data_IF_449016362330
#
_entry.id   IF_449016362330
#
_cell.length_a   1.000
_cell.length_b   1.000
_cell.length_c   1.000
_cell.angle_alpha   90.00
_cell.angle_beta   90.00
_cell.angle_gamma   90.00
#
_symmetry.space_group_name_H-M   'P 1'
#
loop_
_entity.id
_entity.type
_entity.pdbx_description
1 polymer ?
#
# COMPACT_ATOMS: atom_id res chain seq x y z
N UNK A 1 7.07 -18.86 -2.07
CA UNK A 1 6.42 -17.48 -1.78
C UNK A 1 5.06 -17.51 -3.07
N UNK A 2 4.01 -17.25 -2.36
CA UNK A 2 2.74 -16.58 -2.88
C UNK A 2 2.39 -15.05 -3.15
N UNK A 3 1.97 -14.11 -4.02
CA UNK A 3 1.73 -13.54 -4.50
C UNK A 3 0.06 -13.37 -5.11
N UNK A 4 -0.53 -12.35 -3.56
CA UNK A 4 -1.97 -11.56 -3.99
C UNK A 4 -1.83 -11.18 -4.91
N UNK A 5 -2.49 -11.16 -5.97
CA UNK A 5 -2.99 -10.23 -7.19
C UNK A 5 -4.53 -10.00 -6.77
N UNK A 6 -4.43 -8.52 -7.38
CA UNK A 6 -6.32 -7.83 -7.73
C UNK A 6 -6.72 -8.46 -8.16
N UNK A 7 -8.32 -9.20 -8.20
CA UNK A 7 -9.11 -9.81 -9.28
C UNK A 7 -9.43 -8.72 -10.11
N UNK A 8 -9.67 -7.47 -10.09
CA UNK A 8 -9.73 -6.70 -10.84
C UNK A 8 -8.79 -6.01 -11.76
N UNK A 9 -7.77 -5.44 -11.38
CA UNK A 9 -6.27 -5.23 -12.38
C UNK A 9 -5.11 -5.86 -12.76
N UNK A 10 -5.46 -7.03 -12.06
CA UNK A 10 -4.07 -7.94 -11.76
C UNK A 10 -2.99 -7.75 -11.22
N UNK A 11 -3.25 -6.31 -10.58
CA UNK A 11 -1.92 -5.57 -9.74
C UNK A 11 -1.58 -6.97 -8.63
N UNK A 12 -0.15 -6.58 -8.53
CA UNK A 12 0.49 -7.60 -7.57
C UNK A 12 0.66 -7.02 -6.24
N UNK A 13 -0.22 -7.18 -5.38
CA UNK A 13 -0.02 -5.94 -4.08
C UNK A 13 0.24 -6.78 -2.78
N UNK A 14 0.44 -7.48 -2.71
CA UNK A 14 1.06 -8.26 -1.24
C UNK A 14 1.36 -9.88 -1.32
N UNK A 15 2.69 -10.41 -0.23
CA UNK A 15 3.06 -11.67 -0.97
C UNK A 15 2.84 -12.29 0.47
N UNK A 16 2.81 -13.66 0.93
CA UNK A 16 3.14 -14.71 1.82
C UNK A 16 4.44 -14.37 2.75
N UNK A 17 5.18 -13.50 2.50
CA UNK A 17 5.97 -12.88 2.78
C UNK A 17 5.82 -12.13 4.25
N UNK A 18 4.91 -11.64 4.36
CA UNK A 18 4.14 -10.58 5.06
C UNK A 18 3.32 -10.90 6.25
N UNK A 19 3.65 -10.50 7.14
CA UNK A 19 2.41 -11.08 8.26
C UNK A 19 1.14 -10.49 8.10
N UNK A 20 0.12 -10.99 8.27
CA UNK A 20 -1.25 -10.54 8.07
C UNK A 20 -1.89 -11.43 9.01
N UNK A 21 -3.49 -10.49 9.37
CA UNK A 21 -4.29 -10.72 10.26
C UNK A 21 -5.86 -10.61 9.07
N UNK A 22 -6.10 -11.30 9.58
CA UNK A 22 -7.78 -11.13 8.73
C UNK A 22 -8.67 -10.73 10.35
N UNK A 23 -9.38 -8.81 9.36
CA UNK A 23 -10.07 -8.25 10.34
C UNK A 23 -11.43 -8.30 9.59
N UNK A 24 -12.16 -7.47 10.29
CA UNK A 24 -14.28 -7.45 9.63
C UNK A 24 -14.54 -8.46 8.88
N UNK A 25 -14.14 -9.66 9.84
CA UNK A 25 -15.08 -11.11 9.35
C UNK A 25 -14.63 -11.57 7.85
N UNK A 26 -13.23 -11.70 7.85
CA UNK A 26 -12.57 -11.72 6.99
C UNK A 26 -12.51 -11.09 5.46
N UNK A 27 -12.76 -9.96 5.49
CA UNK A 27 -13.42 -9.10 4.35
C UNK A 27 -12.13 -8.14 3.96
N UNK A 28 -11.31 -7.71 5.22
CA UNK A 28 -10.08 -7.25 5.07
C UNK A 28 -8.93 -8.01 5.86
N UNK A 29 -7.78 -7.94 5.12
CA UNK A 29 -6.33 -8.19 5.79
C UNK A 29 -5.99 -7.15 6.29
N UNK A 30 -5.42 -7.08 7.65
CA UNK A 30 -4.24 -5.92 8.06
C UNK A 30 -3.08 -6.59 8.16
N UNK A 31 -2.27 -5.83 7.50
CA UNK A 31 -0.71 -6.05 7.28
C UNK A 31 0.01 -5.26 8.04
N UNK A 32 1.23 -6.32 8.51
CA UNK A 32 1.95 -5.79 9.60
C UNK A 32 3.88 -4.99 8.47
N UNK A 33 3.42 -3.78 8.25
CA UNK A 33 4.23 -3.10 7.33
C UNK A 33 5.83 -2.48 8.51
N UNK A 34 6.74 -2.60 8.33
CA UNK A 34 7.91 -1.81 8.53
C UNK A 34 8.49 -0.69 7.44
N UNK A 35 8.98 0.57 8.37
CA UNK A 35 9.72 1.19 7.92
C UNK A 35 11.07 0.83 7.34
N UNK A 36 11.51 1.50 5.92
CA UNK A 36 12.50 1.32 5.03
C UNK A 36 12.86 2.52 4.70
N UNK A 37 14.10 2.74 4.43
CA UNK A 37 15.00 4.14 4.17
C UNK A 37 15.09 3.20 2.20
N UNK A 38 14.20 4.28 1.67
CA UNK A 38 14.99 4.26 -0.01
C UNK A 38 15.47 5.14 0.03
N UNK A 39 16.86 4.98 -0.97
CA UNK A 39 17.48 5.90 -1.26
C UNK A 39 19.09 5.91 -0.42
N UNK A 40 19.17 4.77 0.65
CA UNK A 40 20.63 4.66 0.88
C UNK A 40 21.42 3.87 0.08
N UNK A 41 21.07 3.47 -1.09
CA UNK A 41 22.46 3.06 -1.86
C UNK A 41 23.63 3.75 -1.52
N UNK A 42 25.23 3.86 -0.47
CA UNK A 42 26.14 4.04 -0.39
C UNK A 42 26.87 3.68 -1.56
N UNK A 43 26.94 4.59 -2.65
CA UNK A 43 27.38 4.61 -3.69
C UNK A 43 29.04 4.77 -3.48
N UNK A 44 29.37 3.74 -2.90
CA UNK A 44 30.77 3.46 -3.17
C UNK A 44 31.63 4.04 -4.41
N UNK A 45 31.21 4.97 -4.96
CA UNK A 45 32.35 5.48 -5.91
C UNK A 45 33.92 5.37 -5.35
N UNK A 46 34.49 3.74 -5.22
CA UNK A 46 35.24 3.85 -4.95
C UNK A 46 36.38 4.58 -5.90
N UNK A 47 37.42 4.82 -5.00
CA UNK A 47 39.14 5.27 -5.32
C UNK A 47 38.86 5.86 -7.01
N UNK A 48 38.72 7.16 -6.47
CA UNK A 48 40.40 7.96 -7.55
C UNK A 48 40.87 8.99 -6.48
N UNK A 49 42.17 8.76 -6.10
CA UNK A 49 42.96 9.02 -4.98
C UNK A 49 44.03 9.92 -5.76
N UNK A 50 43.23 11.22 -6.32
CA UNK A 50 44.04 12.03 -6.84
C UNK A 50 43.21 13.56 -6.51
N UNK A 51 43.43 14.03 -5.24
CA UNK A 51 43.04 15.93 -4.95
C UNK A 51 43.07 16.20 -4.15
N UNK A 52 44.26 16.38 -3.16
CA UNK A 52 44.32 17.36 -1.95
C UNK A 52 43.28 18.93 -2.29
N UNK A 53 42.52 18.80 -1.29
CA UNK A 53 41.80 20.01 -1.06
C UNK A 53 39.98 19.60 0.10
N UNK A 54 40.47 19.97 1.04
CA UNK A 54 39.73 20.09 2.27
C UNK A 54 38.68 20.54 2.36
N UNK A 55 37.32 20.23 2.65
CA UNK A 55 36.43 21.09 3.31
C UNK A 55 35.67 19.62 4.35
N UNK A 56 35.68 19.35 5.22
CA UNK A 56 34.66 18.48 6.38
C UNK A 56 33.33 19.02 6.05
N UNK A 57 32.63 19.04 4.92
CA UNK A 57 31.06 18.80 5.05
C UNK A 57 30.20 17.97 4.97
N UNK A 58 29.80 17.31 6.15
CA UNK A 58 28.91 15.91 6.06
C UNK A 58 27.42 16.55 5.47
N UNK A 59 27.42 16.21 3.91
CA UNK A 59 26.34 16.41 3.33
C UNK A 59 25.37 14.86 3.16
N UNK A 60 25.25 14.70 4.32
CA UNK A 60 24.61 12.92 4.24
C UNK A 60 23.14 13.80 3.62
N UNK A 61 22.59 12.76 2.18
CA UNK A 61 22.06 13.06 1.06
C UNK A 61 20.61 13.09 1.63
N UNK A 62 19.99 14.39 1.62
CA UNK A 62 18.53 14.96 2.01
C UNK A 62 17.33 13.92 1.03
N UNK A 63 17.64 12.97 0.49
CA UNK A 63 17.01 12.07 -0.57
C UNK A 63 17.01 10.84 0.30
N UNK A 64 17.05 10.47 1.41
CA UNK A 64 16.42 9.48 2.11
C UNK A 64 14.97 9.47 2.39
N UNK A 65 14.05 8.93 1.59
CA UNK A 65 12.81 8.51 1.64
C UNK A 65 11.82 7.41 2.17
N UNK A 66 11.90 7.85 3.87
CA UNK A 66 11.05 6.49 4.16
C UNK A 66 9.73 6.53 3.49
N UNK A 67 9.57 4.62 3.24
CA UNK A 67 8.43 4.06 3.08
C UNK A 67 8.38 3.04 3.58
N UNK A 68 7.00 2.40 3.82
CA UNK A 68 7.01 1.14 4.02
C UNK A 68 7.20 0.10 3.05
N UNK A 69 7.79 -0.81 4.07
CA UNK A 69 8.45 -1.71 3.00
C UNK A 69 7.86 -2.81 1.98
N UNK A 70 6.16 -2.69 2.01
CA UNK A 70 5.57 -3.82 1.33
C UNK A 70 5.30 -2.37 0.35
N UNK A 71 5.23 -0.81 0.59
CA UNK A 71 5.01 -0.22 -0.57
C UNK A 71 5.83 -0.37 -1.51
N UNK A 72 7.58 -0.13 -0.96
CA UNK A 72 8.71 -0.43 -1.80
C UNK A 72 8.53 -2.07 -2.75
N UNK A 73 8.14 -2.97 -1.94
CA UNK A 73 8.47 -4.02 -2.78
C UNK A 73 7.43 -4.52 -4.03
N UNK A 74 6.38 -3.75 -3.47
CA UNK A 74 5.68 -4.36 -4.13
C UNK A 74 5.20 -2.39 -5.77
N UNK A 75 6.48 -1.64 -5.41
CA UNK A 75 6.17 -0.24 -6.24
C UNK A 75 4.72 -0.08 -5.82
N UNK A 76 4.08 -0.30 -5.17
CA UNK A 76 2.61 0.78 -5.27
C UNK A 76 2.62 2.79 -4.82
N UNK A 77 2.03 3.51 -5.76
CA UNK A 77 2.08 4.33 -5.97
C UNK A 77 0.97 5.13 -5.03
N UNK A 78 1.79 6.49 -4.50
CA UNK A 78 0.20 6.44 -3.53
C UNK A 78 -0.62 7.54 -4.13
N UNK A 79 -1.50 7.50 -3.18
CA UNK A 79 -2.73 8.62 -3.93
C UNK A 79 -2.79 9.64 -3.02
N UNK A 80 -3.61 10.45 -3.85
CA UNK A 80 -4.23 12.22 -2.67
C UNK A 80 -5.22 11.30 -1.82
N UNK A 81 -5.00 11.62 -0.84
CA UNK A 81 -6.27 11.57 0.67
C UNK A 81 -7.74 12.10 -0.11
N UNK A 82 -8.40 10.46 -0.17
CA UNK A 82 -10.19 10.87 -0.88
C UNK A 82 -10.18 11.88 0.06
N UNK A 83 -11.76 12.68 -0.58
CA UNK A 83 -12.78 13.29 0.64
C UNK A 83 -13.80 12.27 0.79
N UNK A 84 -14.96 12.47 1.97
CA UNK A 84 -15.41 12.02 2.45
C UNK A 84 -16.29 10.87 1.57
N UNK A 85 -17.29 11.96 0.35
CA UNK A 85 -18.04 11.55 -0.70
C UNK A 85 -16.97 10.84 -1.51
N UNK A 86 -15.80 11.26 -1.79
CA UNK A 86 -15.51 10.66 -2.90
C UNK A 86 -14.27 9.18 -2.40
N UNK A 87 -14.52 8.85 -1.17
CA UNK A 87 -14.32 7.75 -0.64
C UNK A 87 -15.68 6.99 -0.90
N UNK A 88 -16.33 7.32 -0.53
CA UNK A 88 -17.55 6.48 -0.76
C UNK A 88 -18.07 6.10 -1.67
N UNK A 89 -17.89 6.86 -2.84
CA UNK A 89 -18.05 6.62 -4.31
C UNK A 89 -17.36 5.78 -4.98
N UNK A 90 -16.05 6.01 -4.57
CA UNK A 90 -14.56 4.94 -5.02
C UNK A 90 -15.22 3.34 -4.69
N UNK A 91 -14.91 3.34 -3.14
CA UNK A 91 -15.68 2.44 -2.56
C UNK A 91 -16.56 1.46 -3.20
N UNK A 92 -17.82 2.07 -3.22
CA UNK A 92 -18.72 1.32 -3.98
C UNK A 92 -18.75 1.43 -5.42
N UNK A 93 -17.92 1.95 -6.40
CA UNK A 93 -17.87 1.31 -7.14
C UNK A 93 -16.95 0.03 -7.36
N UNK A 94 -15.87 -0.49 -6.52
CA UNK A 94 -15.34 -1.11 -5.97
C UNK A 94 -15.52 -2.04 -5.92
N UNK A 95 -16.65 -2.12 -5.28
CA UNK A 95 -17.55 -3.03 -4.85
C UNK A 95 -18.38 -3.93 -5.28
N UNK A 96 -18.74 -2.82 -6.31
CA UNK A 96 -19.84 -3.26 -7.25
C UNK A 96 -18.94 -4.10 -8.85
N UNK A 97 -18.32 -4.02 -8.75
CA UNK A 97 -16.73 -4.48 -9.59
C UNK A 97 -16.37 -5.83 -9.28
N UNK A 98 -16.11 -5.75 -8.02
CA UNK A 98 -15.39 -7.33 -7.16
C UNK A 98 -16.85 -7.89 -6.94
N UNK A 99 -17.98 -7.72 -6.43
CA UNK A 99 -18.77 -8.79 -6.39
C UNK A 99 -19.09 -9.39 -7.31
N UNK A 100 -19.22 -9.46 -9.07
CA UNK A 100 -19.31 -10.64 -9.56
C UNK A 100 -18.01 -11.65 -9.37
N UNK A 101 -16.70 -11.11 -8.79
CA UNK A 101 -15.49 -11.39 -9.19
C UNK A 101 -15.19 -12.57 -8.19
N UNK A 102 -16.15 -12.31 -7.10
CA UNK A 102 -16.29 -13.01 -5.81
C UNK A 102 -16.67 -14.42 -5.80
N UNK A 103 -15.57 -15.35 -6.25
CA UNK A 103 -16.20 -16.67 -5.75
C UNK A 103 -17.79 -17.61 -5.17
N UNK A 104 -18.15 -18.32 -5.78
CA UNK A 104 -19.43 -18.51 -5.20
C UNK A 104 -19.79 -18.68 -3.70
N UNK A 105 -19.07 -19.41 -3.14
CA UNK A 105 -18.85 -19.86 -1.73
C UNK A 105 -18.62 -18.61 -0.88
N UNK A 106 -18.01 -17.95 -1.34
CA UNK A 106 -17.50 -16.48 -0.58
C UNK A 106 -18.41 -15.34 -0.98
N UNK A 107 -19.10 -15.51 -1.83
CA UNK A 107 -20.59 -14.22 -1.62
C UNK A 107 -21.30 -14.38 -1.11
N UNK A 108 -21.86 -14.94 -0.77
CA UNK A 108 -22.57 -14.81 1.00
C UNK A 108 -22.00 -14.02 2.30
N UNK A 109 -20.82 -14.79 2.19
CA UNK A 109 -20.11 -13.98 3.25
C UNK A 109 -19.71 -12.20 3.29
N UNK A 110 -19.50 -12.54 1.78
CA UNK A 110 -18.65 -11.41 1.28
C UNK A 110 -19.94 -10.19 1.67
N UNK A 111 -21.28 -10.48 1.14
CA UNK A 111 -22.22 -9.34 0.66
C UNK A 111 -22.89 -9.30 1.90
N UNK A 112 -22.87 -10.27 3.27
CA UNK A 112 -23.13 -9.98 4.31
C UNK A 112 -22.11 -9.33 5.61
N UNK A 113 -20.90 -9.28 5.35
CA UNK A 113 -19.98 -8.16 5.56
C UNK A 113 -19.28 -7.04 5.24
N UNK A 114 -19.43 -6.80 4.07
CA UNK A 114 -18.58 -5.88 3.35
C UNK A 114 -19.16 -4.53 3.58
N UNK A 115 -20.76 -4.26 4.36
CA UNK A 115 -20.95 -2.75 4.70
C UNK A 115 -20.30 -2.78 6.03
N UNK A 116 -19.91 -3.72 6.80
CA UNK A 116 -19.08 -3.59 8.13
C UNK A 116 -17.45 -3.08 7.55
N UNK A 117 -17.21 -3.18 6.39
CA UNK A 117 -15.56 -3.33 6.54
C UNK A 117 -15.60 -1.88 5.96
N UNK A 118 -16.67 -1.77 4.79
CA UNK A 118 -16.70 0.10 4.67
C UNK A 118 -16.71 0.79 5.80
N UNK A 119 -17.72 0.91 6.82
CA UNK A 119 -18.16 1.27 7.77
C UNK A 119 -16.73 1.50 8.54
N UNK A 120 -16.18 1.01 8.56
CA UNK A 120 -14.65 0.28 9.82
C UNK A 120 -13.17 1.49 8.88
N UNK A 121 -13.37 1.33 7.42
CA UNK A 121 -12.85 2.10 6.65
C UNK A 121 -13.24 3.55 6.51
N UNK A 122 -14.07 3.86 6.84
CA UNK A 122 -14.56 5.18 6.38
C UNK A 122 -14.52 5.77 8.03
N UNK A 123 -14.53 5.49 9.07
CA UNK A 123 -14.34 5.53 10.31
C UNK A 123 -12.64 6.12 10.61
N UNK A 124 -11.73 5.44 10.61
CA UNK A 124 -10.92 5.31 10.14
C UNK A 124 -9.81 6.69 9.02
N UNK A 125 -10.70 6.46 7.80
CA UNK A 125 -10.34 7.39 6.74
C UNK A 125 -9.10 8.33 6.76
N UNK A 126 -9.44 9.17 7.47
CA UNK A 126 -8.48 10.25 7.77
C UNK A 126 -7.01 9.91 8.60
N UNK A 127 -6.55 8.53 9.13
CA UNK A 127 -5.79 8.25 9.53
C UNK A 127 -4.94 7.13 8.28
N UNK A 128 -5.36 6.76 7.16
CA UNK A 128 -5.76 6.35 6.06
C UNK A 128 -5.01 6.89 4.63
N UNK A 129 -3.64 6.55 3.99
CA UNK A 129 -2.92 6.46 3.13
C UNK A 129 -3.35 5.43 2.25
N UNK A 130 -3.67 5.92 1.20
CA UNK A 130 -3.64 4.82 0.17
C UNK A 130 -3.18 4.98 -1.14
N UNK A 131 -2.84 3.50 -1.48
CA UNK A 131 -2.00 3.18 -2.82
C UNK A 131 -2.46 2.46 -3.95
N UNK A 132 -2.26 2.25 -4.65
CA UNK A 132 -2.47 1.90 -5.88
C UNK A 132 -1.47 0.80 -6.65
N UNK A 133 -1.48 -0.60 -6.86
CA UNK A 133 -0.36 -0.75 -8.26
C UNK A 133 -0.20 -0.03 -9.13
N UNK A 134 0.94 -0.60 -10.19
CA UNK A 134 1.31 0.19 -10.91
C UNK A 134 0.24 0.25 -12.49
N UNK A 135 -0.14 -0.86 -12.74
CA UNK A 135 -1.66 -0.97 -13.94
C UNK A 135 -2.58 0.12 -13.34
N UNK A 136 -3.17 -0.09 -12.02
CA UNK A 136 -4.31 0.16 -11.60
C UNK A 136 -4.71 2.08 -11.43
N UNK A 137 -3.76 3.23 -12.26
CA UNK A 137 -3.93 4.36 -12.20
C UNK A 137 -5.51 4.79 -12.99
N UNK A 138 -6.39 3.84 -13.46
CA UNK A 138 -7.47 3.95 -14.46
C UNK A 138 -8.15 2.77 -13.76
N UNK A 139 -8.14 1.98 -13.39
CA UNK A 139 -9.02 1.50 -12.45
C UNK A 139 -9.59 1.53 -11.31
N UNK A 140 -10.91 1.00 -10.47
CA UNK A 140 -10.87 1.12 -8.78
C UNK A 140 -9.90 -0.27 -8.14
N UNK A 141 -8.68 0.54 -7.32
CA UNK A 141 -8.20 -0.49 -7.10
C UNK A 141 -7.58 0.12 -5.56
N UNK A 142 -7.33 -0.19 -4.67
CA UNK A 142 -6.38 0.45 -3.87
C UNK A 142 -6.14 -0.69 -2.48
N UNK A 143 -5.39 -0.61 -2.12
CA UNK A 143 -4.57 -0.75 -0.54
C UNK A 143 -4.33 0.44 -0.11
N UNK A 144 -5.03 0.03 1.41
CA UNK A 144 -5.42 0.87 2.52
C UNK A 144 -4.42 0.52 3.87
N UNK A 145 -3.11 1.76 3.83
CA UNK A 145 -2.52 1.57 5.20
C UNK A 145 -3.11 2.84 6.12
N UNK A 146 -2.89 2.15 7.03
CA UNK A 146 -2.70 2.88 8.35
C UNK A 146 -1.12 3.59 8.51
N UNK A 147 -0.51 4.40 8.74
CA UNK A 147 0.68 4.63 9.23
C UNK A 147 0.32 4.24 10.76
N UNK A 148 1.22 2.92 11.05
CA UNK A 148 1.20 3.22 12.29
C UNK A 148 1.69 4.09 13.31
N UNK A 149 1.16 5.11 14.02
CA UNK A 149 2.00 5.72 14.86
C UNK A 149 2.60 4.90 15.67
N UNK A 150 4.02 4.89 15.89
CA UNK A 150 5.62 4.41 17.16
C UNK A 150 4.39 4.98 18.18
#
# INVERSE_FOLDING_TARGET
>A
MLVYQDVITGDELLSDSFSYKEIENGILWEVEGKWVVQGSVEVNIGANPSAEGGDEDEGVDDTAVKVVDIVDTFRLQEQPTFEKKAFITHIKRYIKALTPLVAEDRKDLFKKNVEGAVKFLLGKRADLQFFVGDASRSEPAGVVFSPGTD
#
